data_IF_926088665039
#
_entry.id   IF_926088665039
#
_cell.length_a   1.000
_cell.length_b   1.000
_cell.length_c   1.000
_cell.angle_alpha   90.00
_cell.angle_beta   90.00
_cell.angle_gamma   90.00
#
_symmetry.space_group_name_H-M   'P 1'
#
loop_
_entity.id
_entity.type
_entity.pdbx_description
1 polymer ?
#
# COMPACT_ATOMS: atom_id res chain seq x y z
N UNK A 1 -2.20 -15.03 -12.71
CA UNK A 1 -0.76 -15.87 -14.03
C UNK A 1 0.02 -14.73 -14.46
N UNK A 2 0.22 -13.88 -13.57
CA UNK A 2 0.94 -12.38 -14.31
C UNK A 2 2.17 -12.18 -14.54
N UNK A 3 3.14 -13.61 -13.99
CA UNK A 3 4.43 -13.08 -13.74
C UNK A 3 5.04 -14.12 -14.78
N UNK A 4 4.82 -14.70 -15.75
CA UNK A 4 5.40 -15.77 -16.49
C UNK A 4 6.16 -15.45 -17.97
N UNK A 5 5.96 -14.13 -18.38
CA UNK A 5 6.40 -13.82 -19.89
C UNK A 5 6.93 -12.64 -20.05
N UNK A 6 6.70 -11.39 -18.98
CA UNK A 6 7.41 -10.33 -18.80
C UNK A 6 7.71 -9.82 -17.67
N UNK A 7 8.36 -8.78 -17.39
CA UNK A 7 8.51 -7.78 -15.94
C UNK A 7 7.19 -7.28 -15.82
N UNK A 8 6.44 -7.23 -14.71
CA UNK A 8 5.48 -6.94 -14.29
C UNK A 8 5.97 -5.26 -13.42
N UNK A 9 5.54 -3.92 -14.05
CA UNK A 9 6.21 -2.83 -13.54
C UNK A 9 5.08 -1.68 -12.94
N UNK A 10 5.63 -1.61 -11.08
CA UNK A 10 4.17 -1.38 -10.65
C UNK A 10 4.95 0.65 -10.48
N UNK A 11 4.37 1.45 -10.75
CA UNK A 11 4.31 3.15 -10.55
C UNK A 11 4.11 3.33 -9.35
N UNK A 12 4.95 3.75 -8.57
CA UNK A 12 4.52 4.11 -6.80
C UNK A 12 4.55 5.41 -6.62
N UNK A 13 3.15 5.57 -6.11
CA UNK A 13 2.66 7.18 -5.94
C UNK A 13 3.03 7.12 -4.21
N UNK A 14 2.81 6.38 -3.38
CA UNK A 14 2.77 6.13 -2.10
C UNK A 14 1.70 7.65 -1.64
N UNK A 15 2.74 8.45 -1.17
CA UNK A 15 1.93 9.65 -0.77
C UNK A 15 2.18 11.15 -1.39
N UNK A 16 3.15 11.03 -2.38
CA UNK A 16 3.13 12.00 -3.76
C UNK A 16 2.11 13.22 -3.67
N UNK A 17 0.83 12.54 -3.44
CA UNK A 17 -0.42 13.25 -3.84
C UNK A 17 -0.68 14.34 -2.85
N UNK A 18 0.25 14.57 -2.13
CA UNK A 18 0.03 15.31 -0.89
C UNK A 18 -1.67 15.54 -0.38
N UNK A 19 -2.01 15.10 -0.34
CA UNK A 19 -3.89 15.11 0.15
C UNK A 19 -4.55 15.40 -1.31
N UNK A 20 -3.58 15.77 -2.35
CA UNK A 20 -4.81 16.50 -3.71
C UNK A 20 -5.29 14.88 -4.47
N UNK A 21 -6.40 14.82 -4.54
CA UNK A 21 -7.11 14.45 -5.06
C UNK A 21 -7.14 14.28 -6.75
N UNK A 22 -6.90 15.82 -7.15
CA UNK A 22 -6.80 15.64 -8.31
C UNK A 22 -4.91 15.28 -8.90
N UNK A 23 -4.10 15.59 -7.81
CA UNK A 23 -3.11 15.48 -7.90
C UNK A 23 -3.04 13.80 -8.37
N UNK A 24 -3.40 12.85 -7.75
CA UNK A 24 -4.11 11.52 -7.16
C UNK A 24 -3.86 10.49 -9.06
N UNK A 25 -5.21 11.68 -9.50
CA UNK A 25 -5.58 11.35 -11.05
C UNK A 25 -4.65 11.14 -11.65
N UNK A 26 -3.79 12.76 -11.42
CA UNK A 26 -2.74 12.75 -12.52
C UNK A 26 -1.44 12.00 -12.41
N UNK A 27 -1.10 11.33 -11.22
CA UNK A 27 -0.81 10.37 -11.54
C UNK A 27 -0.68 9.06 -12.39
N UNK A 28 -2.22 8.78 -11.81
CA UNK A 28 -2.49 7.39 -12.38
C UNK A 28 -2.15 7.83 -14.29
N UNK A 29 -2.66 9.30 -14.80
CA UNK A 29 -2.45 9.02 -16.26
C UNK A 29 -0.77 9.21 -16.37
N UNK A 30 -0.06 9.37 -15.82
CA UNK A 30 1.67 9.60 -15.81
C UNK A 30 1.75 8.23 -16.27
N UNK A 31 1.35 7.43 -14.77
CA UNK A 31 2.08 5.91 -14.61
C UNK A 31 1.45 5.43 -15.89
N UNK A 32 0.10 5.36 -16.22
CA UNK A 32 -0.13 4.29 -17.30
C UNK A 32 0.56 5.10 -18.52
N UNK A 33 0.54 6.31 -19.10
CA UNK A 33 1.57 6.67 -20.16
C UNK A 33 2.66 6.59 -20.32
N UNK A 34 3.43 6.38 -19.18
CA UNK A 34 4.62 5.53 -18.72
C UNK A 34 4.84 3.75 -19.39
N UNK A 35 3.74 3.42 -19.40
CA UNK A 35 3.47 2.23 -19.84
C UNK A 35 3.56 1.12 -19.15
N UNK A 36 3.71 1.70 -17.49
CA UNK A 36 3.66 0.25 -16.37
C UNK A 36 2.50 -0.31 -16.05
N UNK A 37 2.51 -1.32 -15.80
CA UNK A 37 1.22 -2.49 -15.07
C UNK A 37 0.13 -2.10 -14.24
N UNK A 38 0.63 -1.45 -13.00
CA UNK A 38 0.41 -0.71 -12.01
C UNK A 38 0.18 0.44 -11.32
N UNK A 39 -0.51 1.09 -10.81
CA UNK A 39 -0.21 1.99 -10.21
C UNK A 39 -0.30 1.58 -8.63
N UNK A 40 0.49 1.99 -7.91
CA UNK A 40 0.31 2.27 -5.72
C UNK A 40 0.51 3.07 -5.11
N UNK A 41 -0.66 3.04 -3.95
CA UNK A 41 -0.67 4.15 -3.05
C UNK A 41 -0.33 3.95 -1.59
N UNK A 42 -0.59 4.22 -1.06
CA UNK A 42 -0.81 4.30 0.04
C UNK A 42 -1.75 4.75 0.85
N UNK A 43 -2.51 4.24 2.45
CA UNK A 43 -3.70 3.90 2.60
C UNK A 43 -3.53 4.28 4.05
N UNK A 44 -3.11 5.65 4.25
CA UNK A 44 -3.63 5.80 5.86
C UNK A 44 -4.78 5.96 6.38
N UNK A 45 -5.21 5.60 7.82
CA UNK A 45 -6.20 5.79 8.87
C UNK A 45 -5.87 6.07 10.01
N UNK A 46 -5.60 7.78 10.05
CA UNK A 46 -4.81 8.01 11.18
C UNK A 46 -5.25 8.08 12.42
N UNK A 47 -6.19 7.98 12.59
CA UNK A 47 -7.11 7.69 14.23
C UNK A 47 -7.07 5.79 14.05
N UNK A 48 -6.73 5.19 13.44
CA UNK A 48 -6.50 3.72 13.62
C UNK A 48 -4.65 3.17 13.37
N UNK A 49 -4.20 4.32 13.21
CA UNK A 49 -2.49 3.86 13.28
C UNK A 49 -1.46 4.57 14.25
N UNK A 50 -2.52 6.01 14.98
CA UNK A 50 -1.44 6.83 15.25
C UNK A 50 -2.58 7.71 16.47
N UNK A 51 -1.62 8.60 16.77
CA UNK A 51 -2.54 9.22 18.38
C UNK A 51 -1.89 10.80 18.17
N UNK A 52 -2.97 11.90 18.28
CA UNK A 52 -3.31 13.44 18.08
C UNK A 52 -1.67 14.02 18.12
N UNK A 53 -0.97 13.60 19.29
CA UNK A 53 -0.06 14.32 20.03
C UNK A 53 1.24 13.16 19.15
N UNK A 54 1.07 12.13 18.14
CA UNK A 54 2.44 11.92 17.95
C UNK A 54 3.19 12.56 16.95
N UNK A 55 4.35 12.82 18.15
CA UNK A 55 5.53 13.80 16.96
C UNK A 55 6.11 12.63 15.79
N UNK A 56 6.45 13.53 14.75
CA UNK A 56 7.35 13.14 14.37
C UNK A 56 8.83 12.54 14.56
N UNK A 57 9.61 11.73 14.06
CA UNK A 57 10.64 11.39 14.64
C UNK A 57 11.90 11.70 13.95
N UNK A 58 11.18 12.32 12.29
CA UNK A 58 12.22 13.42 11.57
C UNK A 58 10.70 14.37 10.94
N UNK A 59 10.92 15.30 10.94
CA UNK A 59 10.10 16.25 10.93
C UNK A 59 10.47 16.70 9.00
N UNK A 60 9.73 16.04 7.98
CA UNK A 60 9.51 16.02 6.80
C UNK A 60 8.58 17.10 6.36
N UNK A 61 7.52 16.68 7.01
CA UNK A 61 6.17 18.40 6.10
C UNK A 61 5.82 19.24 7.32
N UNK A 62 6.58 20.52 6.76
CA UNK A 62 6.21 22.21 7.57
C UNK A 62 5.19 22.59 7.78
N UNK A 63 4.28 21.63 6.92
CA UNK A 63 2.37 22.42 7.19
C UNK A 63 2.08 21.88 8.02
N UNK A 64 2.52 20.58 9.08
CA UNK A 64 1.70 19.87 9.76
C UNK A 64 2.35 19.80 11.30
N UNK A 65 1.70 19.94 12.29
CA UNK A 65 2.26 19.95 13.01
C UNK A 65 2.32 18.52 13.95
N UNK A 66 1.74 17.42 13.71
CA UNK A 66 2.25 16.40 14.79
C UNK A 66 1.68 14.87 13.49
N UNK A 67 2.17 14.08 13.63
CA UNK A 67 2.14 13.04 12.53
C UNK A 67 0.90 12.45 12.08
N UNK A 68 -0.07 12.72 13.42
CA UNK A 68 -1.37 12.38 12.91
C UNK A 68 -1.70 13.55 12.29
N UNK A 69 -2.09 15.04 12.30
CA UNK A 69 -2.21 15.57 11.43
C UNK A 69 -1.80 15.66 10.02
N UNK A 70 -0.36 15.46 9.77
CA UNK A 70 -0.05 14.42 8.36
C UNK A 70 -0.86 13.45 7.86
N UNK A 71 -0.96 12.44 8.63
CA UNK A 71 -2.10 11.22 7.67
C UNK A 71 -3.08 11.48 7.92
N UNK A 72 -3.90 12.50 8.64
CA UNK A 72 -5.06 12.33 8.28
C UNK A 72 -4.98 13.91 7.09
N UNK A 73 -4.40 14.63 6.22
CA UNK A 73 -4.24 15.24 5.19
C UNK A 73 -3.94 14.37 4.25
N UNK A 74 -3.51 13.22 4.40
CA UNK A 74 -3.23 12.29 3.20
C UNK A 74 -4.71 10.98 3.16
N UNK A 75 -5.50 11.43 3.90
CA UNK A 75 -6.73 10.06 3.69
C UNK A 75 -7.67 11.04 2.57
N UNK A 76 -8.28 9.74 2.39
CA UNK A 76 -9.19 10.17 1.19
C UNK A 76 -10.52 9.49 1.71
N UNK A 77 -11.56 9.41 1.25
CA UNK A 77 -12.94 8.70 1.76
C UNK A 77 -13.05 7.55 0.65
N UNK A 78 -13.85 6.52 1.15
CA UNK A 78 -14.13 5.47 0.38
C UNK A 78 -14.51 5.82 -1.41
N UNK A 79 -15.29 6.61 -0.91
CA UNK A 79 -15.58 6.96 -2.38
C UNK A 79 -14.74 8.00 -3.07
N UNK A 80 -13.38 8.67 -2.44
CA UNK A 80 -12.36 9.44 -3.71
C UNK A 80 -11.63 7.71 -3.35
N UNK A 81 -11.32 6.73 -3.09
CA UNK A 81 -10.74 5.65 -3.57
C UNK A 81 -11.14 4.57 -4.85
N UNK A 82 -12.50 4.24 -4.34
CA UNK A 82 -13.16 4.08 -5.34
C UNK A 82 -13.68 4.49 -6.82
N UNK A 83 -12.84 6.02 -6.60
CA UNK A 83 -13.53 7.57 -7.80
C UNK A 83 -11.39 6.78 -8.37
N UNK A 84 -10.44 6.89 -7.88
CA UNK A 84 -8.72 6.37 -8.09
C UNK A 84 -9.11 4.87 -8.77
N UNK A 85 -9.49 4.17 -8.42
CA UNK A 85 -9.33 2.49 -8.53
C UNK A 85 -10.18 2.57 -9.83
N UNK A 86 -11.50 3.29 -10.04
CA UNK A 86 -12.44 3.15 -11.57
C UNK A 86 -11.20 3.43 -12.21
N UNK A 87 -10.44 4.78 -12.24
CA UNK A 87 -9.58 5.47 -12.50
C UNK A 87 -8.50 4.66 -13.54
N UNK A 88 -8.08 4.27 -12.55
CA UNK A 88 -6.87 3.65 -12.81
C UNK A 88 -7.46 2.34 -13.98
N UNK A 89 -9.04 1.63 -13.99
CA UNK A 89 -8.96 0.29 -14.85
C UNK A 89 -9.48 1.31 -16.29
N UNK A 90 -10.26 2.69 -16.17
CA UNK A 90 -10.14 3.35 -17.70
C UNK A 90 -8.87 3.49 -18.16
N UNK A 91 -7.97 3.85 -16.94
CA UNK A 91 -6.36 3.71 -18.00
C UNK A 91 -5.40 2.46 -18.47
N UNK A 92 -6.57 1.45 -17.92
CA UNK A 92 -6.47 -0.08 -18.29
C UNK A 92 -5.04 -0.18 -17.35
N UNK A 93 -4.31 0.25 -16.74
CA UNK A 93 -3.67 -0.26 -15.18
C UNK A 93 -4.40 -0.83 -14.12
N UNK A 94 -3.18 -1.60 -13.20
CA UNK A 94 -3.98 -2.34 -12.11
C UNK A 94 -3.98 -1.16 -10.93
N UNK A 95 -5.45 -0.98 -10.19
CA UNK A 95 -4.94 0.12 -9.14
C UNK A 95 -4.31 -0.95 -8.07
N UNK A 96 -3.49 -0.46 -6.81
CA UNK A 96 -3.17 -0.82 -5.44
C UNK A 96 -2.87 -0.17 -4.59
N UNK A 97 -2.85 -0.48 -3.28
CA UNK A 97 -2.38 0.64 -2.00
C UNK A 97 -1.87 -0.54 -1.04
N UNK A 98 -0.70 -0.20 -0.21
CA UNK A 98 -0.61 -0.92 0.82
C UNK A 98 -1.96 0.05 2.27
N UNK A 99 -2.19 -0.94 2.73
CA UNK A 99 -2.42 -0.61 3.78
C UNK A 99 -1.97 -0.86 5.05
N UNK A 100 -1.59 0.46 5.90
CA UNK A 100 -1.16 0.25 7.35
C UNK A 100 -1.85 -0.02 8.68
N UNK A 101 -3.22 -0.17 8.57
CA UNK A 101 -4.17 -1.18 9.60
C UNK A 101 -5.57 -1.99 9.22
N UNK A 102 -5.94 -2.16 9.95
CA UNK A 102 -6.80 -3.45 9.81
C UNK A 102 -8.28 -2.51 9.01
N UNK A 103 -8.50 -1.47 9.51
CA UNK A 103 -9.28 -0.26 9.01
C UNK A 103 -9.25 -0.13 7.44
N UNK A 104 -8.15 0.30 7.19
CA UNK A 104 -7.68 0.50 5.92
C UNK A 104 -7.92 -0.73 4.68
N UNK A 105 -7.07 -1.94 5.26
CA UNK A 105 -7.93 -3.22 4.59
C UNK A 105 -9.36 -3.55 4.48
N UNK A 106 -9.95 -2.69 5.33
CA UNK A 106 -11.21 -3.42 5.10
C UNK A 106 -12.03 -2.40 4.21
N UNK A 107 -11.55 -1.38 4.21
CA UNK A 107 -11.53 -0.03 3.55
C UNK A 107 -11.38 -0.37 1.72
N UNK A 108 -10.16 -0.80 1.50
CA UNK A 108 -9.79 -1.16 0.33
C UNK A 108 -10.14 -2.50 0.11
N UNK A 109 -10.42 -3.24 0.63
CA UNK A 109 -11.71 -4.61 0.37
C UNK A 109 -12.48 -4.13 -0.40
N UNK A 110 -13.54 -3.32 0.42
CA UNK A 110 -14.95 -2.48 -0.15
C UNK A 110 -14.39 -2.05 -1.58
N UNK A 111 -13.18 -1.65 -1.94
CA UNK A 111 -13.13 -0.78 -3.44
C UNK A 111 -12.84 -1.63 -3.93
N UNK A 112 -12.18 -2.98 -3.85
CA UNK A 112 -12.18 -3.68 -4.63
C UNK A 112 -9.97 -4.07 -5.00
N UNK A 113 -9.80 -4.32 -4.26
CA UNK A 113 -8.31 -4.88 -4.82
C UNK A 113 -7.73 -5.98 -4.96
N UNK A 114 -6.85 -6.10 -5.83
CA UNK A 114 -6.65 -7.17 -6.85
C UNK A 114 -6.00 -8.16 -5.98
N UNK A 115 -5.11 -7.46 -4.76
CA UNK A 115 -3.98 -7.89 -4.32
C UNK A 115 -3.06 -7.23 -3.08
N UNK A 116 -3.03 -7.96 -2.23
CA UNK A 116 -2.32 -6.45 -0.62
C UNK A 116 -0.85 -6.52 -0.79
N UNK A 117 -0.58 -5.55 -0.54
CA UNK A 117 0.69 -5.04 -0.92
C UNK A 117 1.24 -4.47 0.57
N UNK A 118 2.10 -5.47 1.25
CA UNK A 118 3.05 -5.48 2.61
C UNK A 118 4.29 -4.53 2.40
N UNK A 119 4.70 -2.83 3.24
CA UNK A 119 5.72 -3.10 3.20
C UNK A 119 6.50 -3.43 4.27
N UNK A 120 7.77 -3.24 4.01
CA UNK A 120 9.04 -3.57 4.85
C UNK A 120 8.87 -3.42 6.19
N UNK A 121 8.00 -2.18 6.78
CA UNK A 121 8.16 -1.71 8.49
C UNK A 121 6.73 -2.52 8.57
N UNK A 122 6.16 -3.24 7.66
CA UNK A 122 4.81 -3.83 8.28
C UNK A 122 4.52 -5.63 8.24
N UNK A 123 6.02 -6.08 7.70
CA UNK A 123 6.18 -7.63 7.43
C UNK A 123 6.02 -8.17 9.28
N UNK A 124 6.26 -7.64 9.99
CA UNK A 124 6.13 -7.91 11.41
C UNK A 124 4.82 -8.07 11.95
N UNK A 125 3.88 -7.24 10.89
CA UNK A 125 2.34 -6.84 11.60
C UNK A 125 1.64 -8.14 11.73
N UNK A 126 1.50 -9.22 12.21
CA UNK A 126 1.44 -10.43 12.25
C UNK A 126 -0.92 -10.06 12.11
N UNK A 127 -0.58 -9.22 12.85
CA UNK A 127 -2.46 -9.01 12.60
C UNK A 127 -2.84 -8.28 11.67
N UNK A 128 -1.97 -7.32 10.56
CA UNK A 128 -2.50 -6.96 9.89
C UNK A 128 -2.06 -7.88 8.52
N UNK A 129 -1.50 -8.63 8.16
CA UNK A 129 -0.94 -9.89 7.26
C UNK A 129 -1.92 -10.71 7.58
N UNK A 130 -2.17 -11.20 8.67
CA UNK A 130 -3.58 -12.31 8.81
C UNK A 130 -4.93 -12.07 8.03
N UNK A 131 -5.63 -10.08 8.15
CA UNK A 131 -6.16 -9.49 7.68
C UNK A 131 -6.06 -9.27 6.67
N UNK A 132 -5.24 -9.37 6.02
CA UNK A 132 -4.63 -9.36 4.35
C UNK A 132 -5.06 -10.89 4.07
N UNK A 133 -4.28 -12.14 4.40
CA UNK A 133 -4.04 -13.52 4.45
C UNK A 133 -6.06 -13.93 4.31
N UNK A 134 -7.17 -13.15 4.80
CA UNK A 134 -8.13 -13.82 5.10
C UNK A 134 -9.08 -13.35 4.11
N UNK A 135 -8.66 -12.63 3.02
CA UNK A 135 -9.18 -12.52 1.91
C UNK A 135 -9.21 -13.22 0.89
N UNK A 136 -8.04 -13.71 0.87
CA UNK A 136 -8.18 -15.11 -0.07
C UNK A 136 -7.17 -14.48 -0.88
N UNK A 137 -6.95 -13.23 -1.28
CA UNK A 137 -6.03 -12.11 -2.39
C UNK A 137 -4.58 -12.46 -2.17
N UNK A 138 -4.08 -12.24 -3.03
CA UNK A 138 -2.55 -12.49 -3.18
C UNK A 138 -1.80 -11.62 -2.48
N UNK A 139 -1.10 -11.44 -1.65
CA UNK A 139 -0.19 -11.07 -0.48
C UNK A 139 1.21 -10.51 -1.66
N UNK A 140 1.86 -9.35 -1.25
CA UNK A 140 3.53 -9.37 -1.58
C UNK A 140 3.74 -8.41 -0.69
N UNK A 141 4.79 -9.36 -0.39
CA UNK A 141 5.81 -9.00 1.22
C UNK A 141 6.83 -8.25 0.46
N UNK A 142 7.13 -6.94 1.48
CA UNK A 142 8.58 -6.12 1.21
C UNK A 142 9.76 -6.46 2.14
N UNK A 143 10.67 -7.15 2.15
CA UNK A 143 11.70 -7.49 3.10
C UNK A 143 13.24 -6.45 3.33
N UNK A 144 13.01 -5.49 3.13
CA UNK A 144 14.10 -4.26 3.43
C UNK A 144 14.27 -3.94 5.02
N UNK A 145 13.43 -4.98 5.85
CA UNK A 145 13.49 -4.53 7.61
C UNK A 145 13.76 -6.14 7.95
N UNK A 146 13.36 -6.89 7.31
CA UNK A 146 13.39 -8.52 7.27
C UNK A 146 14.76 -9.16 7.63
N UNK A 147 14.96 -10.37 8.57
CA UNK A 147 16.12 -11.16 8.33
C UNK A 147 14.71 -12.24 7.41
N UNK A 148 16.12 -13.31 7.38
CA UNK A 148 15.67 -14.70 6.58
C UNK A 148 14.37 -15.12 7.33
N UNK A 149 14.82 -15.22 8.44
CA UNK A 149 13.82 -16.12 9.49
C UNK A 149 12.29 -15.07 9.77
N UNK A 150 12.51 -13.59 9.34
CA UNK A 150 11.01 -13.35 9.41
C UNK A 150 10.45 -13.37 8.64
N UNK A 151 11.21 -13.52 6.89
CA UNK A 151 10.80 -13.43 6.02
C UNK A 151 9.83 -14.98 6.03
N UNK A 152 10.39 -16.21 6.25
CA UNK A 152 9.91 -17.42 6.60
C UNK A 152 8.60 -17.36 7.03
N UNK A 153 8.63 -17.23 8.30
CA UNK A 153 7.39 -16.71 9.26
C UNK A 153 6.56 -15.95 8.48
N UNK A 154 6.61 -14.86 7.68
CA UNK A 154 5.50 -14.06 7.41
C UNK A 154 4.85 -15.25 6.26
N UNK A 155 5.52 -15.75 5.00
CA UNK A 155 5.51 -15.95 4.47
C UNK A 155 4.51 -17.76 4.54
N UNK A 156 5.56 -17.99 5.39
CA UNK A 156 4.39 -19.33 5.86
C UNK A 156 2.88 -18.96 6.70
N UNK A 157 2.82 -17.81 7.03
CA UNK A 157 1.74 -17.98 8.07
C UNK A 157 0.53 -17.41 6.52
N UNK A 158 1.26 -16.35 5.86
CA UNK A 158 0.01 -16.68 4.43
C UNK A 158 -0.32 -17.44 3.77
N UNK A 159 0.46 -18.51 3.50
CA UNK A 159 0.13 -20.00 2.90
C UNK A 159 -0.68 -20.87 3.88
N UNK A 160 -0.61 -20.58 5.12
CA UNK A 160 -1.54 -21.58 6.04
C UNK A 160 -2.88 -21.24 5.98
N UNK A 161 -2.86 -20.08 5.66
CA UNK A 161 -4.55 -19.66 4.98
C UNK A 161 -4.79 -20.17 3.48
N UNK A 162 -4.01 -20.57 2.82
CA UNK A 162 -4.69 -21.33 1.34
C UNK A 162 -3.82 -20.14 0.25
N UNK A 163 -3.20 -19.14 0.75
CA UNK A 163 -3.52 -17.52 0.20
C UNK A 163 -1.35 -17.46 -0.48
N UNK A 164 -2.21 -17.15 -1.76
CA UNK A 164 -0.75 -16.78 -2.61
C UNK A 164 0.50 -15.85 -1.84
N UNK A 165 1.51 -15.89 -1.95
CA UNK A 165 2.62 -14.84 -1.57
C UNK A 165 3.58 -14.37 -2.67
N UNK A 166 4.12 -13.20 -3.20
CA UNK A 166 5.51 -12.82 -3.00
C UNK A 166 6.15 -12.26 -3.17
N UNK A 167 7.64 -12.33 -2.81
CA UNK A 167 8.29 -11.61 -2.30
C UNK A 167 9.24 -10.34 -3.00
N UNK A 168 9.24 -9.49 -2.01
CA UNK A 168 10.44 -8.04 -3.02
C UNK A 168 11.47 -8.45 -2.31
N UNK A 169 12.27 -8.48 -3.00
CA UNK A 169 13.83 -7.85 -2.46
C UNK A 169 14.21 -6.41 -2.42
N UNK A 170 14.13 -6.04 -1.39
CA UNK A 170 13.79 -4.75 -0.98
C UNK A 170 15.41 -3.77 -0.26
N UNK A 171 16.26 -2.88 -0.70
CA UNK A 171 17.10 -2.96 -0.06
C UNK A 171 16.71 -1.54 0.29
N UNK A 172 17.06 -0.87 1.80
CA UNK A 172 16.30 -0.04 2.61
C UNK A 172 16.96 1.20 2.97
N UNK A 173 17.89 1.74 1.48
CA UNK A 173 18.69 2.82 0.81
C UNK A 173 17.88 3.69 0.64
N UNK A 174 17.39 4.65 0.77
CA UNK A 174 16.87 5.78 0.25
C UNK A 174 17.75 7.18 -0.11
N UNK A 175 17.76 8.04 -0.91
CA UNK A 175 18.61 9.12 -1.36
C UNK A 175 18.67 9.98 -0.08
#
# INVERSE_FOLDING_TARGET
MLFRSRCFVIGEVALTHDGSLGLAHAFIDAIANAGADAVKFQTHIAAAESTPSEPFRIRFSPQDETRYDYWRRMEFTEDQWAGLARHARERDIVFLSSAFSVDAVDLLERVGMPLWKVGSGESFNNILIDRMADTGMPVLLSTGMSTVEDIDRAVARVRAKGTQVGVFQCTTAYP
#
